data_IF_496435748936
#
_entry.id   IF_496435748936
#
_cell.length_a   1.000
_cell.length_b   1.000
_cell.length_c   1.000
_cell.angle_alpha   90.00
_cell.angle_beta   90.00
_cell.angle_gamma   90.00
#
_symmetry.space_group_name_H-M   'P 1'
#
loop_
_entity.id
_entity.type
_entity.pdbx_description
1 polymer ?
#
# COMPACT_ATOMS: atom_id res chain seq x y z
N UNK A 1 14.43 6.10 21.90
CA UNK A 1 14.59 5.42 20.40
C UNK A 1 13.56 4.80 20.24
N UNK A 2 12.99 4.96 18.98
CA UNK A 2 11.77 3.72 18.09
C UNK A 2 12.20 3.25 16.71
N UNK A 3 11.62 2.22 17.25
CA UNK A 3 11.82 0.69 16.61
C UNK A 3 10.50 1.17 15.53
N UNK A 4 10.59 1.38 14.06
CA UNK A 4 9.99 1.65 12.78
C UNK A 4 10.05 0.37 11.72
N UNK A 5 8.82 -0.16 11.53
CA UNK A 5 8.71 -1.37 10.71
C UNK A 5 8.07 -0.56 9.11
N UNK A 6 8.45 -0.70 8.05
CA UNK A 6 8.28 0.00 6.92
C UNK A 6 7.58 -1.49 5.77
N UNK A 7 6.28 -1.38 5.88
CA UNK A 7 5.70 -2.13 4.93
C UNK A 7 5.33 -1.40 3.45
N UNK A 8 6.56 -1.82 2.36
CA UNK A 8 7.07 -1.23 1.43
C UNK A 8 6.78 -2.88 0.13
N UNK A 9 5.58 -2.16 -0.67
CA UNK A 9 6.34 -3.41 -1.53
C UNK A 9 7.64 -3.52 -2.35
N UNK A 10 8.76 -4.24 -1.79
CA UNK A 10 9.83 -4.23 -2.14
C UNK A 10 10.43 -4.30 -3.41
N UNK A 11 9.69 -5.25 -4.40
CA UNK A 11 9.25 -5.84 -5.27
C UNK A 11 9.42 -4.91 -6.39
N UNK A 12 9.20 -3.50 -6.12
CA UNK A 12 8.72 -2.14 -7.00
C UNK A 12 9.76 -1.56 -6.43
N UNK A 13 10.98 -1.35 -7.60
CA UNK A 13 11.87 -0.19 -7.24
C UNK A 13 11.40 1.12 -7.19
N UNK A 14 10.71 1.65 -7.43
CA UNK A 14 9.76 3.00 -7.71
C UNK A 14 9.15 3.68 -5.96
N UNK A 15 8.79 2.21 -5.32
CA UNK A 15 8.24 2.35 -4.26
C UNK A 15 9.57 2.59 -3.32
N UNK A 16 10.71 1.54 -3.10
CA UNK A 16 11.44 1.39 -2.56
C UNK A 16 12.20 2.84 -2.42
N UNK A 17 12.54 4.03 -3.67
CA UNK A 17 13.24 5.04 -3.64
C UNK A 17 12.94 6.07 -3.23
N UNK A 18 11.39 6.05 -2.80
CA UNK A 18 10.90 7.21 -2.42
C UNK A 18 10.98 6.37 -0.74
N UNK A 19 11.15 5.41 -0.01
CA UNK A 19 11.44 5.15 1.39
C UNK A 19 11.97 5.08 1.97
N UNK A 20 13.16 4.36 0.92
CA UNK A 20 14.97 4.04 1.53
C UNK A 20 15.31 5.51 1.92
N UNK A 21 14.75 7.00 0.93
CA UNK A 21 16.15 7.90 2.01
C UNK A 21 15.57 8.58 3.36
N UNK A 22 13.76 8.59 3.38
CA UNK A 22 13.29 8.51 4.66
C UNK A 22 13.52 7.60 5.57
N UNK A 23 13.85 6.03 5.37
CA UNK A 23 14.34 5.33 6.53
C UNK A 23 15.46 5.68 6.82
N UNK A 24 16.53 5.85 5.65
CA UNK A 24 17.93 6.25 6.16
C UNK A 24 18.11 7.69 7.26
N UNK A 25 17.26 8.67 6.79
CA UNK A 25 17.00 9.43 8.22
C UNK A 25 16.60 9.32 9.26
N UNK A 26 15.83 8.81 9.48
CA UNK A 26 15.43 8.50 10.69
C UNK A 26 16.64 7.46 11.37
N UNK A 27 16.65 6.26 10.70
CA UNK A 27 18.18 5.74 10.95
C UNK A 27 19.36 6.34 11.53
N UNK A 28 19.20 7.80 10.96
CA UNK A 28 20.89 8.37 10.91
C UNK A 28 20.19 9.58 12.37
N UNK A 29 19.08 9.68 12.80
CA UNK A 29 18.43 10.05 13.75
C UNK A 29 18.38 8.94 15.62
N UNK A 30 19.06 7.90 14.86
CA UNK A 30 18.93 6.98 16.02
C UNK A 30 17.72 6.31 16.33
N UNK A 31 16.54 6.13 14.88
CA UNK A 31 16.12 5.14 14.91
C UNK A 31 16.42 3.89 14.63
N UNK A 32 15.67 2.74 14.59
CA UNK A 32 15.71 1.20 14.09
C UNK A 32 14.88 1.72 13.17
N UNK A 33 15.44 1.14 11.93
CA UNK A 33 14.50 0.36 11.04
C UNK A 33 14.42 -0.60 10.09
N UNK A 34 13.25 -1.38 10.25
CA UNK A 34 13.05 -2.73 9.26
C UNK A 34 11.80 -2.30 8.35
N UNK A 35 12.50 -2.70 7.28
CA UNK A 35 11.27 -2.92 6.02
C UNK A 35 10.75 -4.42 6.03
N UNK A 36 9.45 -4.37 5.78
CA UNK A 36 8.71 -6.23 5.98
C UNK A 36 8.36 -5.68 4.21
N UNK A 37 8.65 -6.77 3.77
CA UNK A 37 8.40 -7.06 2.46
C UNK A 37 8.66 -8.93 1.84
N UNK A 38 8.24 -8.74 0.40
CA UNK A 38 8.63 -10.35 0.08
C UNK A 38 9.77 -10.71 0.17
N UNK A 39 10.45 -12.25 0.18
CA UNK A 39 10.95 -12.86 0.51
C UNK A 39 11.95 -12.86 -0.67
N UNK A 40 13.17 -12.61 -0.86
CA UNK A 40 13.68 -12.79 -2.12
C UNK A 40 14.15 -11.30 -2.48
N UNK A 41 13.54 -10.14 -2.18
CA UNK A 41 13.89 -8.74 -2.54
C UNK A 41 14.56 -7.48 -1.38
N UNK A 42 15.02 -8.38 -0.65
CA UNK A 42 16.03 -7.40 0.70
C UNK A 42 16.87 -6.99 -0.08
N UNK A 43 17.89 -7.35 -0.87
CA UNK A 43 19.23 -7.05 -1.03
C UNK A 43 19.17 -5.29 -1.37
N UNK A 44 17.98 -4.71 -2.08
CA UNK A 44 18.21 -3.29 -1.65
C UNK A 44 17.71 -2.54 -0.38
N UNK A 45 17.53 -3.03 0.41
CA UNK A 45 17.45 -2.63 1.93
C UNK A 45 18.50 -2.81 2.24
N UNK A 46 19.20 -3.93 2.75
CA UNK A 46 20.37 -4.43 3.01
C UNK A 46 21.03 -3.56 2.74
N UNK A 47 21.74 -3.30 0.95
CA UNK A 47 22.72 -2.44 0.67
C UNK A 47 23.13 -0.69 0.78
N UNK A 48 21.34 -0.46 1.26
CA UNK A 48 21.40 0.55 1.94
C UNK A 48 21.22 0.89 3.67
N UNK A 49 22.14 -0.32 4.39
CA UNK A 49 22.40 -0.27 5.60
C UNK A 49 21.45 -0.48 6.41
N UNK A 50 19.72 -0.89 5.97
CA UNK A 50 18.30 -1.23 6.25
C UNK A 50 18.28 -2.70 6.68
N UNK A 51 17.85 -2.54 7.79
CA UNK A 51 16.79 -4.31 8.06
C UNK A 51 15.87 -4.91 7.25
N UNK A 52 15.75 -6.24 7.01
CA UNK A 52 14.24 -6.27 6.77
C UNK A 52 13.97 -7.47 6.77
N UNK A 53 12.93 -8.16 7.16
CA UNK A 53 11.73 -8.72 7.58
C UNK A 53 11.25 -9.47 6.62
N UNK A 54 11.18 -10.42 5.81
CA UNK A 54 10.36 -11.13 4.84
C UNK A 54 9.14 -12.02 5.71
N UNK A 55 8.71 -12.35 4.25
CA UNK A 55 6.88 -12.73 4.74
C UNK A 55 6.94 -13.56 3.32
N UNK A 56 5.94 -14.23 3.23
CA UNK A 56 5.18 -15.09 1.99
C UNK A 56 6.42 -15.97 1.73
N UNK A 57 6.44 -16.98 2.15
CA UNK A 57 8.05 -17.79 2.14
C UNK A 57 7.18 -19.00 0.95
N UNK A 58 5.67 -19.13 1.51
CA UNK A 58 5.14 -20.29 0.74
C UNK A 58 4.58 -20.06 -0.55
N UNK A 59 4.04 -18.82 -0.74
CA UNK A 59 2.91 -18.13 -1.62
C UNK A 59 3.04 -17.10 -2.49
N UNK A 60 4.46 -16.38 -2.07
CA UNK A 60 4.89 -15.22 -2.82
C UNK A 60 6.50 -15.24 -3.15
N UNK A 61 7.31 -16.43 -3.50
CA UNK A 61 8.18 -17.25 -4.09
C UNK A 61 8.95 -16.05 -5.20
N UNK A 62 10.33 -15.52 -5.44
CA UNK A 62 10.67 -14.46 -6.26
C UNK A 62 10.13 -15.24 -7.42
N UNK A 63 10.41 -16.25 -8.08
CA UNK A 63 9.70 -17.21 -9.31
C UNK A 63 9.04 -17.15 -9.80
N UNK A 64 7.45 -17.48 -8.51
CA UNK A 64 6.18 -17.38 -8.46
C UNK A 64 5.87 -15.06 -8.81
N UNK A 65 6.52 -14.62 -8.48
CA UNK A 65 6.29 -13.25 -8.56
C UNK A 65 6.79 -12.70 -9.78
N UNK A 66 7.48 -13.66 -9.94
CA UNK A 66 8.20 -13.25 -12.00
C UNK A 66 7.71 -13.82 -12.62
N UNK A 67 6.70 -14.54 -12.90
CA UNK A 67 5.89 -15.64 -13.69
C UNK A 67 4.60 -14.89 -13.57
N UNK A 68 4.38 -14.53 -12.40
CA UNK A 68 2.68 -13.59 -12.42
C UNK A 68 3.03 -12.62 -12.85
N UNK A 69 4.05 -11.59 -13.09
CA UNK A 69 4.36 -9.90 -13.29
C UNK A 69 4.86 -10.54 -15.02
N UNK A 70 5.44 -11.34 -15.49
CA UNK A 70 5.22 -11.76 -16.54
C UNK A 70 4.08 -12.05 -17.51
N UNK A 71 2.93 -12.88 -16.72
CA UNK A 71 1.96 -13.05 -17.36
C UNK A 71 1.03 -11.80 -17.51
N UNK A 72 1.24 -11.12 -16.41
CA UNK A 72 0.20 -9.59 -16.04
C UNK A 72 0.61 -9.00 -17.95
N UNK A 73 1.91 -8.54 -18.25
CA UNK A 73 2.58 -8.10 -19.42
C UNK A 73 2.32 -8.43 -20.22
N UNK A 74 1.86 -9.86 -20.23
CA UNK A 74 0.97 -10.40 -21.66
C UNK A 74 -0.50 -10.02 -22.36
N UNK A 75 -1.29 -9.61 -20.60
CA UNK A 75 -2.44 -9.16 -20.51
C UNK A 75 -2.90 -7.58 -20.87
N UNK A 76 -3.95 -7.01 -21.80
CA UNK A 76 -3.86 -5.37 -22.13
C UNK A 76 -5.75 -5.68 -21.12
N UNK A 77 -5.64 -3.96 -21.23
CA UNK A 77 -7.26 -3.11 -20.89
C UNK A 77 -7.79 -4.23 -19.62
N UNK A 78 -8.72 -4.60 -19.66
CA UNK A 78 -9.68 -5.28 -18.21
C UNK A 78 -9.40 -6.32 -18.40
N UNK A 79 -8.95 -7.48 -19.00
CA UNK A 79 -8.29 -8.58 -18.49
C UNK A 79 -6.88 -8.27 -17.21
N UNK A 80 -5.87 -7.44 -17.86
CA UNK A 80 -4.77 -6.97 -17.23
C UNK A 80 -4.87 -6.51 -15.64
N UNK A 81 -6.14 -5.68 -15.82
CA UNK A 81 -7.12 -4.64 -14.80
C UNK A 81 -7.51 -6.08 -14.02
N UNK A 82 -8.36 -7.04 -14.25
CA UNK A 82 -8.80 -7.97 -13.19
C UNK A 82 -8.23 -8.74 -12.99
N UNK A 83 -6.78 -9.27 -13.46
CA UNK A 83 -5.67 -9.70 -13.27
C UNK A 83 -4.71 -9.19 -11.72
N UNK A 84 -4.16 -7.98 -11.91
CA UNK A 84 -3.67 -7.18 -11.36
C UNK A 84 -4.52 -7.05 -10.25
N UNK A 85 -5.97 -6.85 -9.79
CA UNK A 85 -6.59 -6.76 -8.74
C UNK A 85 -6.57 -8.08 -7.87
N UNK A 86 -6.22 -9.17 -8.37
CA UNK A 86 -6.49 -10.56 -8.08
C UNK A 86 -4.82 -10.61 -7.57
N UNK A 87 -3.95 -10.51 -7.99
CA UNK A 87 -2.52 -10.13 -7.81
C UNK A 87 -2.85 -9.56 -6.27
N UNK A 88 -3.38 -8.27 -6.18
CA UNK A 88 -3.08 -7.14 -5.14
C UNK A 88 -4.10 -8.10 -3.75
N UNK A 89 -5.28 -8.88 -4.47
CA UNK A 89 -5.57 -9.61 -3.39
C UNK A 89 -4.86 -10.52 -2.78
N UNK A 90 -4.12 -11.27 -3.46
CA UNK A 90 -3.67 -12.44 -2.72
C UNK A 90 -1.75 -11.92 -2.05
N UNK A 91 -1.18 -10.81 -2.36
CA UNK A 91 -0.20 -10.34 -2.00
C UNK A 91 -0.66 -9.34 -0.69
N UNK A 92 -2.14 -8.98 -0.58
CA UNK A 92 -2.85 -8.49 0.96
C UNK A 92 -3.10 -9.73 1.54
N UNK A 93 -3.85 -10.74 1.25
CA UNK A 93 -3.98 -12.28 1.82
C UNK A 93 -2.92 -12.36 2.57
N UNK A 94 -1.56 -12.43 2.26
CA UNK A 94 -0.30 -13.51 2.70
C UNK A 94 0.16 -12.35 3.52
N UNK A 95 0.36 -10.93 3.48
CA UNK A 95 0.59 -9.83 4.02
C UNK A 95 -0.12 -9.91 5.45
N UNK A 96 -1.68 -9.99 5.47
CA UNK A 96 -2.26 -9.61 6.66
C UNK A 96 -2.13 -11.45 7.51
N UNK A 97 -1.54 -12.58 6.56
CA UNK A 97 -1.66 -13.38 7.42
C UNK A 97 -0.33 -13.94 8.04
N UNK A 98 1.10 -13.36 7.26
CA UNK A 98 2.17 -13.45 8.09
C UNK A 98 2.86 -12.42 9.13
N UNK A 99 2.44 -10.80 8.36
CA UNK A 99 3.18 -9.62 8.96
C UNK A 99 2.34 -9.37 10.53
N UNK A 100 1.26 -9.51 11.34
CA UNK A 100 1.44 -9.13 11.91
C UNK A 100 1.92 -10.20 13.46
N UNK A 101 2.51 -11.39 13.51
CA UNK A 101 3.42 -11.66 14.31
C UNK A 101 4.77 -11.64 13.73
N UNK A 102 5.11 -11.72 12.79
CA UNK A 102 6.42 -11.22 12.33
C UNK A 102 6.70 -9.33 12.88
N UNK A 103 6.03 -8.46 12.42
CA UNK A 103 6.01 -7.27 13.37
C UNK A 103 5.94 -7.26 14.81
N UNK A 104 5.39 -8.55 15.59
CA UNK A 104 5.04 -8.61 17.02
C UNK A 104 6.40 -8.80 17.58
N UNK A 105 6.60 -9.96 16.79
CA UNK A 105 8.17 -10.78 17.17
C UNK A 105 9.28 -9.90 17.65
N UNK A 106 9.64 -8.64 16.12
CA UNK A 106 10.61 -7.99 16.35
C UNK A 106 10.29 -6.56 17.06
N UNK A 107 9.53 -6.50 17.84
CA UNK A 107 9.26 -5.60 18.54
C UNK A 107 9.22 -3.94 17.95
N UNK A 108 8.72 -4.42 17.08
CA UNK A 108 8.25 -3.03 15.96
C UNK A 108 7.09 -2.11 16.82
N UNK A 109 7.47 -0.50 17.07
CA UNK A 109 6.54 0.27 18.60
C UNK A 109 5.59 0.96 16.92
N UNK A 110 6.37 1.62 15.67
CA UNK A 110 5.88 1.90 14.99
C UNK A 110 5.60 1.75 13.15
N UNK A 111 4.64 1.97 12.37
CA UNK A 111 4.57 1.42 10.89
C UNK A 111 4.87 2.68 10.09
N UNK A 112 5.50 2.80 9.25
CA UNK A 112 5.52 3.50 7.64
C UNK A 112 5.03 2.23 6.46
N UNK A 113 3.71 2.72 6.12
CA UNK A 113 3.05 2.29 5.12
C UNK A 113 2.60 2.65 4.08
N UNK A 114 3.39 2.54 3.09
CA UNK A 114 3.13 2.47 1.34
C UNK A 114 1.68 2.59 0.96
N UNK A 115 1.36 3.55 0.27
CA UNK A 115 0.01 3.78 0.10
C UNK A 115 -0.41 2.40 -1.03
N UNK A 116 -0.25 2.08 -1.38
CA UNK A 116 -0.43 0.94 -2.05
C UNK A 116 -0.54 -0.86 -1.16
N UNK A 117 -0.12 -0.36 -0.21
CA UNK A 117 0.36 -1.62 0.79
C UNK A 117 -1.53 -1.41 1.53
N UNK A 118 -2.26 -1.68 0.85
CA UNK A 118 -3.69 -1.20 1.78
C UNK A 118 -4.08 -2.19 2.95
N UNK A 119 -3.72 -2.89 2.96
CA UNK A 119 -3.75 -4.07 4.71
C UNK A 119 -2.79 -3.31 4.98
N UNK A 120 -2.18 -2.58 5.55
CA UNK A 120 -0.88 -2.51 6.17
C UNK A 120 -1.95 -1.10 7.77
N UNK A 121 -2.73 -0.84 7.06
CA UNK A 121 -3.29 -0.26 8.44
C UNK A 121 -4.41 -1.21 8.72
N UNK A 122 -4.71 -2.15 8.62
CA UNK A 122 -5.44 -3.14 9.28
C UNK A 122 -4.57 -3.75 10.29
N UNK A 123 -3.50 -4.10 9.89
CA UNK A 123 -2.34 -4.26 10.96
C UNK A 123 -1.69 -3.78 12.05
N UNK A 124 -1.63 -2.27 12.02
CA UNK A 124 -1.58 -1.50 12.44
C UNK A 124 -2.59 -1.55 13.38
N UNK A 125 -4.03 -1.25 13.11
CA UNK A 125 -5.18 -1.49 13.87
C UNK A 125 -5.17 -2.90 14.76
N UNK A 126 -4.37 -3.63 14.58
CA UNK A 126 -4.64 -4.84 15.22
C UNK A 126 -3.54 -5.28 16.24
N UNK A 127 -2.30 -4.77 16.03
CA UNK A 127 -1.46 -4.36 17.01
C UNK A 127 -1.67 -3.07 17.63
N UNK A 128 -2.29 -2.69 17.45
CA UNK A 128 -3.10 -0.73 18.21
C UNK A 128 -1.38 -0.28 18.23
N UNK A 129 -0.64 -0.45 16.90
CA UNK A 129 0.46 0.74 16.93
C UNK A 129 0.22 1.61 15.91
N UNK A 130 0.68 2.77 16.09
CA UNK A 130 0.62 4.27 15.10
C UNK A 130 1.47 3.71 13.96
N UNK A 131 0.66 4.12 12.68
CA UNK A 131 1.44 4.10 11.55
C UNK A 131 1.38 5.42 10.98
N UNK A 132 2.20 5.71 10.11
CA UNK A 132 2.11 7.26 8.73
C UNK A 132 1.98 6.24 7.46
N UNK A 133 1.02 7.21 6.63
CA UNK A 133 0.80 6.28 5.18
C UNK A 133 2.27 7.02 4.25
N UNK A 134 3.06 6.62 3.48
CA UNK A 134 3.94 7.33 2.81
C UNK A 134 3.70 7.05 0.68
N UNK A 135 2.95 7.97 0.81
CA UNK A 135 2.66 8.28 -0.74
C UNK A 135 3.88 8.30 -1.91
N UNK A 136 4.37 6.80 -1.98
CA UNK A 136 5.10 7.13 -2.98
C UNK A 136 5.17 6.85 -4.26
N UNK A 137 3.92 7.24 -4.92
CA UNK A 137 3.35 7.73 -5.93
C UNK A 137 2.59 8.96 -5.98
N UNK A 138 1.52 9.27 -7.10
CA UNK A 138 0.72 10.34 -6.77
C UNK A 138 -0.26 9.99 -5.90
N UNK A 139 -0.97 11.02 -4.90
CA UNK A 139 -2.08 10.63 -3.97
C UNK A 139 -3.03 9.93 -4.45
N UNK A 140 -3.27 9.19 -4.07
CA UNK A 140 -4.41 8.52 -4.59
C UNK A 140 -5.91 8.58 -3.41
N UNK A 141 -6.42 9.54 -3.18
CA UNK A 141 -7.27 9.84 -2.04
C UNK A 141 -8.28 10.39 -3.27
N UNK A 142 -9.11 9.56 -2.40
CA UNK A 142 -10.88 9.60 -3.14
C UNK A 142 -11.26 10.65 -2.69
N UNK A 143 -11.62 11.77 -4.00
CA UNK A 143 -12.24 13.18 -3.99
C UNK A 143 -12.93 12.94 -4.72
N UNK A 144 -14.31 13.37 -5.29
CA UNK A 144 -15.16 13.38 -5.75
C UNK A 144 -14.91 14.84 -6.91
N UNK A 145 -14.32 15.82 -6.47
CA UNK A 145 -14.17 16.93 -6.45
C UNK A 145 -12.66 16.71 -8.02
N UNK A 146 -12.10 15.82 -7.78
CA UNK A 146 -10.75 15.21 -8.34
C UNK A 146 -11.18 14.46 -9.34
N UNK A 147 -10.69 14.10 -10.47
CA UNK A 147 -11.05 13.47 -11.60
C UNK A 147 -10.35 12.10 -11.38
N UNK A 148 -10.13 11.13 -11.64
CA UNK A 148 -9.89 10.21 -11.59
C UNK A 148 -8.17 9.75 -12.30
N UNK A 149 -7.25 9.48 -11.18
CA UNK A 149 -6.04 9.15 -12.08
C UNK A 149 -6.01 8.30 -12.80
N UNK A 150 -6.78 7.07 -13.14
CA UNK A 150 -7.04 6.47 -14.07
C UNK A 150 -7.71 7.18 -15.63
N UNK A 151 -8.20 8.05 -15.40
CA UNK A 151 -8.81 8.97 -16.61
C UNK A 151 -8.07 10.06 -16.94
N UNK A 152 -8.17 10.00 -18.52
CA UNK A 152 -7.63 11.37 -19.41
C UNK A 152 -8.22 12.75 -18.79
N UNK A 153 -9.01 12.96 -18.03
CA UNK A 153 -9.79 13.78 -17.40
C UNK A 153 -9.49 15.01 -17.21
N UNK A 154 -9.66 16.20 -18.14
CA UNK A 154 -9.58 17.31 -17.29
C UNK A 154 -10.17 17.92 -15.80
N UNK A 155 -9.57 18.83 -15.13
CA UNK A 155 -10.52 19.09 -14.07
C UNK A 155 -11.81 19.96 -14.24
N UNK A 156 -12.48 19.68 -13.86
CA UNK A 156 -13.97 20.39 -14.31
C UNK A 156 -14.36 20.69 -12.44
N UNK A 157 -14.53 21.94 -12.03
CA UNK A 157 -15.28 21.91 -10.61
C UNK A 157 -16.98 21.87 -10.56
N UNK A 158 -17.65 21.69 -11.87
CA UNK A 158 -18.57 21.85 -11.97
C UNK A 158 -19.52 20.78 -11.52
N UNK A 159 -20.83 20.64 -11.28
CA UNK A 159 -21.52 19.39 -10.79
C UNK A 159 -21.54 18.45 -11.29
N UNK A 160 -21.96 18.92 -13.04
CA UNK A 160 -21.38 17.59 -14.01
C UNK A 160 -20.29 17.32 -13.57
N UNK A 161 -18.78 18.45 -13.42
CA UNK A 161 -17.69 17.39 -13.26
C UNK A 161 -17.79 16.34 -12.24
N UNK A 162 -18.07 17.00 -10.76
CA UNK A 162 -18.69 16.07 -9.70
C UNK A 162 -19.59 14.67 -10.07
N UNK A 163 -19.90 14.57 -10.60
CA UNK A 163 -20.89 13.63 -11.05
C UNK A 163 -20.19 12.44 -11.72
N UNK A 164 -19.41 13.19 -13.06
CA UNK A 164 -18.61 12.16 -13.65
C UNK A 164 -17.75 11.47 -12.93
N UNK A 165 -16.87 12.54 -11.79
CA UNK A 165 -15.94 11.54 -11.00
C UNK A 165 -16.46 10.44 -9.99
N UNK A 166 -17.38 11.26 -9.50
CA UNK A 166 -18.56 10.03 -8.66
C UNK A 166 -18.84 8.50 -9.22
N UNK A 167 -18.99 8.51 -10.74
CA UNK A 167 -19.32 7.14 -11.46
C UNK A 167 -18.20 6.65 -11.54
N UNK A 168 -17.52 7.25 -12.38
CA UNK A 168 -16.24 7.07 -12.66
C UNK A 168 -15.23 5.82 -10.77
N UNK A 169 -15.59 6.85 -9.76
CA UNK A 169 -15.02 6.26 -8.56
C UNK A 169 -15.77 5.17 -8.20
N UNK A 170 -17.63 4.60 -8.21
CA UNK A 170 -18.05 3.81 -8.01
C UNK A 170 -17.97 2.74 -8.95
N UNK A 171 -18.01 2.43 -9.99
CA UNK A 171 -17.37 1.87 -11.32
C UNK A 171 -15.90 1.36 -10.82
N UNK A 172 -14.96 1.90 -10.28
CA UNK A 172 -13.80 1.81 -10.00
C UNK A 172 -14.03 0.56 -8.66
N UNK A 173 -14.94 1.64 -7.71
CA UNK A 173 -14.91 1.09 -6.14
C UNK A 173 -15.58 -0.88 -6.35
N UNK A 174 -16.51 -1.26 -7.54
CA UNK A 174 -17.29 -2.69 -8.07
C UNK A 174 -15.88 -3.04 -8.31
N UNK A 175 -14.48 -2.39 -8.98
CA UNK A 175 -13.40 -3.48 -9.52
C UNK A 175 -12.75 -4.04 -7.96
N UNK A 176 -12.16 -3.26 -7.23
CA UNK A 176 -11.87 -3.50 -6.03
C UNK A 176 -12.47 -3.87 -5.19
N UNK A 177 -13.79 -4.80 -5.07
CA UNK A 177 -14.21 -5.09 -3.83
C UNK A 177 -13.64 -6.20 -3.26
N UNK A 178 -13.23 -7.13 -4.36
CA UNK A 178 -12.31 -8.22 -4.01
C UNK A 178 -11.65 -8.34 -2.68
N UNK A 179 -10.69 -6.91 -3.06
CA UNK A 179 -9.49 -7.13 -1.77
C UNK A 179 -10.31 -5.97 -1.03
N UNK A 180 -11.19 -5.12 -0.70
CA UNK A 180 -11.92 -4.87 0.08
C UNK A 180 -12.67 -5.63 0.86
N UNK A 181 -13.44 -6.53 0.24
CA UNK A 181 -14.30 -7.98 0.70
C UNK A 181 -13.17 -8.46 2.07
N UNK A 182 -12.03 -8.71 1.18
CA UNK A 182 -11.00 -9.46 1.94
C UNK A 182 -10.60 -8.87 3.20
N UNK A 183 -10.34 -7.56 2.97
CA UNK A 183 -9.74 -6.80 4.22
C UNK A 183 -10.51 -6.53 5.11
N UNK A 184 -11.86 -6.53 4.70
CA UNK A 184 -13.53 -6.63 5.58
C UNK A 184 -13.40 -7.73 6.70
N UNK A 185 -13.05 -8.93 5.91
CA UNK A 185 -13.44 -10.67 6.44
C UNK A 185 -12.55 -10.69 7.57
N UNK A 186 -11.20 -10.17 7.50
CA UNK A 186 -10.05 -10.24 8.47
C UNK A 186 -10.50 -8.96 9.60
N UNK A 187 -10.75 -8.00 9.35
CA UNK A 187 -11.39 -7.04 10.08
C UNK A 187 -12.47 -7.53 10.81
N UNK A 188 -13.50 -8.43 11.08
CA UNK A 188 -13.90 -9.00 11.10
C UNK A 188 -13.29 -9.98 12.56
N UNK A 189 -12.88 -10.74 11.78
CA UNK A 189 -12.52 -11.99 11.99
C UNK A 189 -11.69 -11.52 13.56
N UNK A 190 -10.96 -9.90 13.21
CA UNK A 190 -9.98 -9.32 14.48
C UNK A 190 -10.83 -8.80 15.29
N UNK A 191 -12.54 -8.57 15.29
CA UNK A 191 -12.85 -7.67 15.52
C UNK A 191 -12.56 -6.12 15.55
N UNK A 192 -12.30 -5.73 14.83
CA UNK A 192 -11.88 -4.20 14.37
C UNK A 192 -13.39 -3.66 13.24
N UNK A 193 -13.11 -2.43 13.86
CA UNK A 193 -14.26 -1.45 12.93
C UNK A 193 -14.50 -1.85 11.44
N UNK A 194 -14.86 -1.85 10.64
CA UNK A 194 -14.52 -1.84 9.17
C UNK A 194 -14.59 -0.62 8.59
N UNK A 195 -14.06 -0.44 7.60
CA UNK A 195 -13.99 0.75 6.53
C UNK A 195 -15.26 1.16 6.11
N UNK A 196 -15.54 2.18 6.46
CA UNK A 196 -16.73 3.16 5.60
C UNK A 196 -16.56 3.75 4.46
N UNK A 197 -15.81 4.23 4.29
CA UNK A 197 -14.82 4.89 3.29
C UNK A 197 -13.16 4.42 2.80
N UNK A 198 -13.35 4.44 1.45
CA UNK A 198 -12.19 4.02 0.77
C UNK A 198 -10.87 4.43 1.21
N UNK A 199 -10.58 5.94 1.91
CA UNK A 199 -9.59 6.58 2.21
C UNK A 199 -9.47 6.50 3.91
N UNK A 200 -10.41 5.24 4.46
CA UNK A 200 -9.94 5.01 5.79
C UNK A 200 -9.08 4.25 6.23
N UNK A 201 -8.27 3.56 5.08
CA UNK A 201 -7.19 2.52 4.56
C UNK A 201 -6.02 3.43 5.19
N UNK A 202 -6.05 4.51 5.47
CA UNK A 202 -4.92 5.24 5.16
C UNK A 202 -4.79 5.78 6.39
N UNK A 203 -3.63 6.37 7.00
CA UNK A 203 -3.14 6.92 8.34
C UNK A 203 -3.73 8.17 8.71
N UNK A 204 -4.23 7.97 10.29
CA UNK A 204 -5.04 9.67 10.59
C UNK A 204 -4.21 10.73 11.10
N UNK A 205 -2.87 10.07 11.44
CA UNK A 205 -1.70 10.91 12.32
C UNK A 205 -1.08 11.54 10.86
N UNK A 206 -0.46 11.33 10.32
CA UNK A 206 0.10 11.73 8.72
C UNK A 206 -0.02 11.08 7.89
N UNK A 207 0.40 11.49 5.90
CA UNK A 207 0.21 10.95 4.91
C UNK A 207 1.24 12.16 4.51
N UNK A 208 2.21 11.68 4.19
CA UNK A 208 3.55 11.92 3.59
C UNK A 208 3.86 11.72 1.97
N UNK A 209 3.77 12.80 1.23
CA UNK A 209 3.86 12.97 -0.07
C UNK A 209 4.90 13.65 -0.72
N UNK A 210 5.86 13.01 -1.66
CA UNK A 210 6.60 13.51 -2.74
C UNK A 210 5.66 14.09 -3.88
N UNK A 211 4.59 14.07 -4.19
CA UNK A 211 4.10 14.79 -5.17
C UNK A 211 4.43 15.99 -5.32
N UNK A 212 4.97 16.82 -6.42
CA UNK A 212 5.22 17.89 -6.84
C UNK A 212 3.99 18.94 -6.87
N UNK A 213 3.88 20.21 -6.87
CA UNK A 213 2.42 21.21 -6.84
C UNK A 213 1.69 20.99 -7.99
N UNK A 214 2.78 20.87 -8.87
CA UNK A 214 2.23 20.42 -10.52
C UNK A 214 2.09 19.14 -10.72
N UNK A 215 1.62 18.42 -10.04
CA UNK A 215 0.52 17.37 -9.82
C UNK A 215 -0.39 17.47 -9.50
N UNK A 216 -0.37 18.42 -8.63
CA UNK A 216 -1.98 18.81 -7.84
C UNK A 216 -3.17 19.49 -8.85
N UNK A 217 -4.16 19.56 -8.52
CA UNK A 217 -5.40 20.11 -8.77
C UNK A 217 -5.93 21.26 -8.35
N UNK A 218 -6.29 22.15 -8.51
CA UNK A 218 -6.77 23.56 -8.47
C UNK A 218 -7.79 23.28 -7.32
#
# INVERSE_FOLDING_TARGET
MTHFGAICPTQFTGHLNTMLPLAQELKRRGHRVTFIGIVGYEAKVLAAGLEYLDYGQEDLSPEAMKKSLYHLSQLSGIAALRYGIQLKKNGANVLLKDAPQLIKNAGIDALLIDSISIAGGTIADLLEIPFITICSAVVFHLDYAIPPHFKSWEYNPTLWGKLRNLSAYTWSGLLRKPVRDLIAEYRRQWNLPLYSHPNDVYSKLAQISQQPAELEFP
#
